data_IF_790642233463
#
_entry.id   IF_790642233463
#
_cell.length_a   1.000
_cell.length_b   1.000
_cell.length_c   1.000
_cell.angle_alpha   90.00
_cell.angle_beta   90.00
_cell.angle_gamma   90.00
#
_symmetry.space_group_name_H-M   'P 1'
#
loop_
_entity.id
_entity.type
_entity.pdbx_description
1 polymer ?
#
# COMPACT_ATOMS: atom_id res chain seq x y z
N UNK A 1 -3.28 -24.83 -14.81
CA UNK A 1 -3.23 -23.46 -14.94
C UNK A 1 -2.19 -23.78 -16.10
N UNK A 2 -1.67 -23.32 -17.29
CA UNK A 2 -1.05 -23.21 -18.80
C UNK A 2 -0.30 -21.99 -18.64
N UNK A 3 1.20 -22.00 -18.98
CA UNK A 3 2.50 -20.90 -19.50
C UNK A 3 1.82 -20.38 -20.63
N UNK A 4 0.57 -20.49 -21.71
CA UNK A 4 0.28 -19.66 -22.55
C UNK A 4 -0.03 -18.46 -22.90
N UNK A 5 -0.65 -17.84 -21.53
CA UNK A 5 -0.56 -16.55 -21.29
C UNK A 5 1.13 -15.58 -21.85
N UNK A 6 2.28 -16.07 -21.12
CA UNK A 6 3.12 -15.35 -21.03
C UNK A 6 4.13 -15.81 -22.67
N UNK A 7 3.63 -16.86 -23.61
CA UNK A 7 4.11 -17.40 -24.26
C UNK A 7 3.54 -16.72 -25.49
N UNK A 8 1.73 -16.95 -25.77
CA UNK A 8 1.04 -16.57 -27.13
C UNK A 8 1.26 -14.76 -26.65
N UNK A 9 0.81 -14.19 -25.81
CA UNK A 9 0.35 -12.89 -25.66
C UNK A 9 1.59 -12.14 -25.35
N UNK A 10 2.94 -12.57 -24.53
CA UNK A 10 3.64 -11.87 -23.71
C UNK A 10 3.97 -11.02 -22.66
N UNK A 11 2.67 -11.50 -21.91
CA UNK A 11 2.25 -11.17 -20.52
C UNK A 11 3.05 -11.15 -19.36
N UNK A 12 3.42 -10.33 -18.53
CA UNK A 12 4.43 -10.36 -17.62
C UNK A 12 3.59 -10.64 -16.20
N UNK A 13 4.48 -11.08 -15.41
CA UNK A 13 4.37 -11.52 -14.06
C UNK A 13 5.24 -10.47 -13.25
N UNK A 14 5.20 -9.38 -12.52
CA UNK A 14 5.82 -8.56 -11.88
C UNK A 14 5.69 -8.82 -10.62
N UNK A 15 6.99 -9.25 -9.78
CA UNK A 15 6.49 -9.07 -8.19
C UNK A 15 7.29 -8.32 -7.78
N UNK A 16 6.02 -8.00 -7.00
CA UNK A 16 7.03 -6.18 -6.30
C UNK A 16 6.87 -6.45 -4.52
N UNK A 17 7.67 -6.61 -4.18
CA UNK A 17 8.45 -6.20 -2.65
C UNK A 17 8.82 -4.69 -2.13
N UNK A 18 8.48 -4.22 -0.97
CA UNK A 18 8.76 -3.30 -0.54
C UNK A 18 9.64 -3.13 0.85
N UNK A 19 9.69 -4.21 1.49
CA UNK A 19 10.58 -4.16 2.49
C UNK A 19 12.83 -4.27 2.36
N UNK A 20 12.61 -5.05 1.21
CA UNK A 20 14.50 -5.16 0.58
C UNK A 20 14.64 -3.88 -0.33
N UNK A 21 13.38 -3.38 -1.05
CA UNK A 21 13.89 -2.21 -2.24
C UNK A 21 15.01 -1.56 -2.24
N UNK A 22 16.02 -1.12 -3.11
CA UNK A 22 16.90 -0.38 -2.98
C UNK A 22 17.22 1.08 -2.44
N UNK A 23 17.38 1.85 -1.76
CA UNK A 23 17.38 2.91 -1.55
C UNK A 23 17.40 4.14 -2.34
N UNK A 24 17.99 3.86 -3.50
CA UNK A 24 17.92 4.94 -4.70
C UNK A 24 16.56 4.88 -4.99
N UNK A 25 15.76 3.40 -5.51
CA UNK A 25 14.46 2.92 -6.09
C UNK A 25 13.32 3.77 -5.13
N UNK A 26 13.74 3.22 -3.62
CA UNK A 26 12.82 4.34 -2.14
C UNK A 26 12.61 5.75 -3.13
N UNK A 27 13.57 6.08 -2.40
CA UNK A 27 14.07 6.86 -3.12
C UNK A 27 12.95 8.25 -3.93
N UNK A 28 13.62 7.84 -5.43
CA UNK A 28 12.69 8.11 -6.28
C UNK A 28 11.20 8.00 -6.39
N UNK A 29 10.41 6.39 -5.38
CA UNK A 29 9.36 6.10 -6.25
C UNK A 29 9.01 7.44 -4.80
N UNK A 30 9.14 7.59 -3.66
CA UNK A 30 8.69 8.73 -2.69
C UNK A 30 8.89 10.18 -3.39
N UNK A 31 9.90 10.27 -4.11
CA UNK A 31 9.77 11.67 -4.65
C UNK A 31 8.50 11.43 -5.81
N UNK A 32 8.14 10.82 -6.68
CA UNK A 32 7.23 10.58 -7.57
C UNK A 32 5.86 11.11 -6.56
N UNK A 33 5.53 10.07 -5.49
CA UNK A 33 4.10 9.93 -4.72
C UNK A 33 3.95 11.13 -3.92
N UNK A 34 5.18 12.31 -3.80
CA UNK A 34 5.26 13.18 -3.23
C UNK A 34 4.21 14.39 -4.44
N UNK A 35 4.25 14.13 -5.87
CA UNK A 35 4.65 15.69 -6.84
C UNK A 35 3.67 14.36 -7.93
N UNK A 36 3.82 13.70 -9.01
CA UNK A 36 3.25 13.48 -10.22
C UNK A 36 2.44 12.27 -9.54
N UNK A 37 2.58 11.73 -9.07
CA UNK A 37 2.15 10.43 -8.14
C UNK A 37 1.46 10.62 -6.92
N UNK A 38 1.24 11.68 -7.06
CA UNK A 38 0.38 12.19 -5.14
C UNK A 38 -0.90 11.64 -5.68
N UNK A 39 -1.52 10.55 -4.68
CA UNK A 39 -3.37 10.00 -4.75
C UNK A 39 -4.01 11.51 -4.25
N UNK A 40 -5.04 11.11 -5.57
CA UNK A 40 -5.94 12.65 -5.64
C UNK A 40 -6.82 12.49 -4.41
N UNK A 41 -7.31 11.52 -3.81
CA UNK A 41 -8.31 11.18 -2.65
C UNK A 41 -7.68 10.81 -1.51
N UNK A 42 -6.30 11.44 -0.35
CA UNK A 42 -6.07 11.39 0.28
C UNK A 42 -7.15 11.17 1.74
N UNK A 43 -7.73 11.77 1.55
CA UNK A 43 -8.93 12.32 2.71
C UNK A 43 -10.53 11.13 2.66
N UNK A 44 -10.28 10.35 1.54
CA UNK A 44 -11.19 9.07 0.90
C UNK A 44 -10.21 8.10 1.17
N UNK A 45 -9.17 7.84 1.02
CA UNK A 45 -8.25 6.79 1.39
C UNK A 45 -8.06 6.71 2.65
N UNK A 46 -7.87 8.03 3.37
CA UNK A 46 -7.97 7.84 4.89
C UNK A 46 -9.27 7.66 5.41
N UNK A 47 -9.33 6.45 6.37
CA UNK A 47 -10.78 5.96 6.85
C UNK A 47 -11.07 6.17 7.88
N UNK A 48 -9.96 6.38 8.78
CA UNK A 48 -9.91 6.65 10.51
C UNK A 48 -8.45 7.09 10.83
N UNK A 49 -8.54 8.17 11.78
CA UNK A 49 -6.83 8.70 12.41
C UNK A 49 -7.35 7.84 13.95
N UNK A 50 -6.47 7.26 14.14
CA UNK A 50 -6.31 7.00 16.07
C UNK A 50 -5.08 7.32 16.70
N UNK A 51 -5.23 7.20 18.18
CA UNK A 51 -4.00 7.72 19.06
C UNK A 51 -3.41 5.30 19.06
N UNK A 52 -2.26 5.83 19.97
CA UNK A 52 -2.13 4.22 20.22
C UNK A 52 -2.69 3.35 20.86
N UNK A 53 -3.44 3.93 21.95
CA UNK A 53 -4.44 3.30 22.68
C UNK A 53 -5.91 2.67 21.73
N UNK A 54 -5.97 2.99 20.17
CA UNK A 54 -6.76 2.67 19.68
C UNK A 54 -6.62 1.54 18.44
N UNK A 55 -5.03 1.41 18.97
CA UNK A 55 -4.62 0.24 17.73
C UNK A 55 -5.54 -1.20 17.93
N UNK A 56 -6.06 -1.75 19.23
CA UNK A 56 -6.07 -2.86 19.32
C UNK A 56 -7.40 -3.47 18.26
N UNK A 57 -8.34 -2.06 18.55
CA UNK A 57 -9.73 -2.71 17.99
C UNK A 57 -9.45 -2.37 16.11
N UNK A 58 -8.38 -1.36 15.92
CA UNK A 58 -8.03 -1.90 14.40
C UNK A 58 -7.24 -2.52 14.19
N UNK A 59 -6.71 -3.62 14.85
CA UNK A 59 -5.67 -5.46 14.09
C UNK A 59 -6.82 -6.04 14.44
N UNK A 60 -7.82 -6.52 15.03
CA UNK A 60 -8.90 -6.93 15.60
C UNK A 60 -9.65 -7.09 14.20
N UNK A 61 -10.22 -5.75 13.64
CA UNK A 61 -10.84 -5.44 12.17
C UNK A 61 -10.04 -6.25 11.01
N UNK A 62 -8.32 -5.62 10.77
CA UNK A 62 -8.14 -5.63 9.92
C UNK A 62 -7.72 -7.35 9.63
N UNK A 63 -7.50 -8.02 11.21
CA UNK A 63 -7.00 -8.99 10.50
C UNK A 63 -8.55 -10.15 10.34
N UNK A 64 -9.99 -9.33 10.85
CA UNK A 64 -11.27 -10.37 10.55
C UNK A 64 -11.26 -10.08 9.07
N UNK A 65 -10.36 -9.05 7.88
CA UNK A 65 -10.70 -8.73 6.46
C UNK A 65 -11.44 -7.86 6.96
N UNK A 66 -12.13 -6.98 7.56
CA UNK A 66 -12.83 -6.03 7.53
C UNK A 66 -12.57 -4.51 7.19
N UNK A 67 -10.80 -4.14 6.92
CA UNK A 67 -10.19 -3.11 6.47
C UNK A 67 -11.13 -2.36 5.44
N UNK A 68 -10.67 -1.20 5.11
CA UNK A 68 -11.14 -0.51 3.64
C UNK A 68 -10.38 0.74 4.11
N UNK A 69 -9.90 0.81 2.89
CA UNK A 69 -8.37 2.08 3.09
C UNK A 69 -7.38 1.72 3.64
N UNK A 70 -7.10 3.53 4.60
CA UNK A 70 -5.93 3.22 5.79
C UNK A 70 -6.24 4.34 6.85
N UNK A 71 -5.71 3.36 7.91
CA UNK A 71 -5.90 4.06 8.99
C UNK A 71 -4.42 5.33 9.61
N UNK A 72 -4.61 5.81 10.05
CA UNK A 72 -3.70 6.89 10.04
C UNK A 72 -3.26 7.26 12.01
N UNK A 73 -2.42 6.46 12.43
CA UNK A 73 -2.12 6.59 13.87
C UNK A 73 -1.30 7.71 14.01
N UNK A 74 -1.70 8.65 15.07
CA UNK A 74 -1.17 9.59 15.12
C UNK A 74 -0.32 9.63 16.50
N UNK A 75 1.10 10.08 16.25
CA UNK A 75 1.70 9.31 17.11
C UNK A 75 2.40 11.51 18.36
N UNK A 76 1.70 11.66 19.45
CA UNK A 76 1.66 12.52 20.05
C UNK A 76 3.26 12.78 20.83
#
# INVERSE_FOLDING_TARGET
MTVMPFILRGVSLLGVSSANAPRALREEVWARLGNEWKPQHLDRICTAEVGLDGLPAVFERMLAGGSLGRTVVRID
#
